data_IF_167308685742
#
_entry.id   IF_167308685742
#
_cell.length_a   1.000
_cell.length_b   1.000
_cell.length_c   1.000
_cell.angle_alpha   90.00
_cell.angle_beta   90.00
_cell.angle_gamma   90.00
#
_symmetry.space_group_name_H-M   'P 1'
#
loop_
_entity.id
_entity.type
_entity.pdbx_description
1 polymer ?
#
# COMPACT_ATOMS: atom_id res chain seq x y z
N UNK A 1 -5.20 -13.96 -11.28
CA UNK A 1 -3.37 -13.79 -10.91
C UNK A 1 -3.50 -12.56 -10.74
N UNK A 2 -2.66 -12.07 -9.91
CA UNK A 2 -2.20 -10.75 -9.77
C UNK A 2 -1.09 -10.10 -11.20
N UNK A 3 -1.53 -8.76 -11.73
CA UNK A 3 -0.66 -8.67 -13.03
C UNK A 3 0.45 -7.79 -12.33
N UNK A 4 1.67 -8.40 -12.81
CA UNK A 4 3.05 -7.86 -12.74
C UNK A 4 3.18 -6.67 -13.07
N UNK A 5 2.43 -5.83 -13.84
CA UNK A 5 2.49 -4.44 -14.16
C UNK A 5 2.27 -3.56 -13.07
N UNK A 6 0.59 -3.90 -12.87
CA UNK A 6 0.23 -3.36 -11.59
C UNK A 6 0.61 -3.30 -10.47
N UNK A 7 1.45 -4.57 -10.49
CA UNK A 7 1.87 -4.96 -8.73
C UNK A 7 3.49 -4.04 -8.88
N UNK A 8 3.91 -3.74 -9.73
CA UNK A 8 5.38 -2.70 -9.64
C UNK A 8 4.73 -1.68 -9.56
N UNK A 9 3.70 -0.71 -10.46
CA UNK A 9 3.07 0.37 -10.31
C UNK A 9 2.37 0.45 -8.56
N UNK A 10 2.12 -0.82 -7.66
CA UNK A 10 1.62 -0.38 -6.44
C UNK A 10 2.65 -0.40 -5.83
N UNK A 11 3.82 -1.11 -6.05
CA UNK A 11 5.34 -0.40 -5.40
C UNK A 11 5.83 0.91 -5.82
N UNK A 12 5.55 0.94 -6.76
CA UNK A 12 5.86 2.27 -6.91
C UNK A 12 5.52 3.55 -6.15
N UNK A 13 4.06 3.52 -6.36
CA UNK A 13 3.19 4.59 -5.75
C UNK A 13 3.05 4.27 -4.30
N UNK A 14 3.53 3.32 -3.73
CA UNK A 14 3.93 3.17 -1.80
C UNK A 14 5.32 4.03 -1.64
N UNK A 15 6.36 3.51 -2.80
CA UNK A 15 7.48 3.99 -2.45
C UNK A 15 7.46 5.69 -2.56
N UNK A 16 6.30 6.52 -3.31
CA UNK A 16 6.55 7.59 -3.68
C UNK A 16 6.21 8.42 -1.69
N UNK A 17 5.35 7.99 -1.33
CA UNK A 17 5.19 8.62 0.43
C UNK A 17 6.66 8.68 1.32
N UNK A 18 6.13 10.01 1.41
CA UNK A 18 7.22 10.68 2.56
C UNK A 18 7.46 9.49 3.53
N UNK A 19 8.50 9.26 4.15
CA UNK A 19 8.81 8.57 5.26
C UNK A 19 8.67 7.13 4.69
N UNK A 20 8.63 6.88 4.19
CA UNK A 20 8.07 5.04 3.46
C UNK A 20 9.61 4.67 2.97
N UNK A 21 9.86 3.21 3.73
CA UNK A 21 10.89 2.12 3.25
C UNK A 21 9.99 0.78 3.07
N UNK A 22 10.10 0.31 1.69
CA UNK A 22 9.47 -1.05 1.53
C UNK A 22 10.39 -1.97 1.40
N UNK A 23 10.13 -2.89 2.81
CA UNK A 23 11.42 -3.94 2.78
C UNK A 23 11.29 -5.55 2.50
N UNK A 24 9.54 -5.79 1.87
CA UNK A 24 9.18 -6.78 1.12
C UNK A 24 7.86 -6.30 0.38
N UNK A 25 8.28 -7.24 -1.08
CA UNK A 25 7.07 -6.96 -1.74
C UNK A 25 6.52 -8.02 -2.27
N UNK A 26 5.79 -8.89 -2.06
CA UNK A 26 5.45 -10.66 -2.24
C UNK A 26 3.96 -10.48 -3.41
N UNK A 27 3.84 -11.07 -4.00
CA UNK A 27 3.00 -11.73 -4.96
C UNK A 27 2.96 -13.20 -4.64
N UNK A 28 1.43 -13.83 -4.21
CA UNK A 28 1.39 -15.26 -4.01
C UNK A 28 0.77 -16.00 -5.01
N UNK A 29 1.37 -17.06 -4.98
CA UNK A 29 -0.16 -17.78 -6.73
C UNK A 29 -1.02 -17.90 -5.97
N UNK A 30 -1.55 -17.84 -4.86
CA UNK A 30 -3.03 -18.07 -4.26
C UNK A 30 -3.93 -16.81 -4.72
N UNK A 31 -3.12 -15.12 -5.65
CA UNK A 31 -3.50 -14.40 -5.92
C UNK A 31 -3.66 -13.06 -4.58
N UNK A 32 -2.86 -13.41 -3.91
CA UNK A 32 -2.73 -12.16 -2.20
C UNK A 32 -1.11 -11.31 -2.77
N UNK A 33 -1.16 -10.38 -2.35
CA UNK A 33 -0.40 -9.42 -2.48
C UNK A 33 0.11 -8.95 -1.32
N UNK A 34 1.01 -8.72 -0.67
CA UNK A 34 1.43 -9.03 0.55
C UNK A 34 2.86 -7.44 0.59
N UNK A 35 2.83 -5.98 0.90
CA UNK A 35 3.50 -5.04 0.94
C UNK A 35 3.45 -4.90 2.22
N UNK A 36 4.97 -5.36 2.99
CA UNK A 36 5.68 -5.42 3.93
C UNK A 36 6.98 -3.90 4.15
N UNK A 37 6.61 -2.23 4.78
CA UNK A 37 7.19 -1.55 5.10
C UNK A 37 7.33 -0.68 6.27
N UNK A 38 8.33 0.08 6.33
CA UNK A 38 8.73 1.06 7.36
C UNK A 38 8.06 2.09 7.26
N UNK A 39 7.54 3.14 7.96
CA UNK A 39 6.71 4.37 8.12
C UNK A 39 7.15 5.15 8.95
N UNK A 40 7.97 6.42 8.26
CA UNK A 40 8.36 7.11 9.91
C UNK A 40 7.50 8.51 9.92
N UNK A 41 6.61 9.10 9.21
CA UNK A 41 5.67 10.05 9.12
C UNK A 41 4.52 9.88 9.51
N UNK A 42 4.15 10.32 10.62
CA UNK A 42 2.41 9.77 10.77
C UNK A 42 1.36 10.22 9.82
N UNK A 43 1.51 10.82 9.10
CA UNK A 43 0.40 11.48 8.35
C UNK A 43 0.48 10.44 7.33
N UNK A 44 1.46 10.11 6.57
CA UNK A 44 1.67 9.18 5.54
C UNK A 44 0.98 7.30 6.05
N UNK A 45 1.35 7.03 7.55
CA UNK A 45 0.56 6.06 7.81
C UNK A 45 -1.13 6.17 7.94
N UNK A 46 -1.66 7.31 7.99
CA UNK A 46 -3.32 7.76 7.86
C UNK A 46 -3.31 7.94 6.52
N UNK A 47 -2.81 8.41 5.46
CA UNK A 47 -3.47 8.63 4.11
C UNK A 47 -3.27 6.53 3.51
N UNK A 48 -2.16 6.16 3.48
CA UNK A 48 -2.21 4.92 3.08
C UNK A 48 -2.96 3.83 3.65
N UNK A 49 -3.49 4.13 5.29
CA UNK A 49 -4.92 3.89 5.37
C UNK A 49 -6.24 3.96 5.22
N UNK A 50 -6.56 5.24 4.61
CA UNK A 50 -7.50 6.01 3.86
C UNK A 50 -7.67 4.94 2.67
N UNK A 51 -6.52 5.17 1.55
CA UNK A 51 -6.50 4.27 0.82
C UNK A 51 -6.93 2.68 0.52
N UNK A 52 -6.35 2.12 1.48
CA UNK A 52 -6.25 0.92 1.76
C UNK A 52 -7.60 -0.08 2.38
N UNK A 53 -8.56 0.91 3.52
CA UNK A 53 -9.55 0.76 3.45
C UNK A 53 -10.60 1.09 2.36
N UNK A 54 -10.68 2.10 1.16
CA UNK A 54 -11.71 2.39 0.01
C UNK A 54 -11.20 1.07 -0.90
N UNK A 55 -10.02 0.56 -0.89
CA UNK A 55 -9.60 -0.55 -1.92
C UNK A 55 -10.08 -2.29 -1.28
N UNK A 56 -10.65 -2.04 -0.07
CA UNK A 56 -10.93 -3.02 0.66
C UNK A 56 -8.85 -3.40 0.54
N UNK A 57 -8.19 -3.52 1.04
CA UNK A 57 -6.97 -4.29 1.31
C UNK A 57 -6.92 -4.27 2.79
N UNK A 58 -6.27 -5.06 3.85
CA UNK A 58 -5.98 -4.51 5.05
C UNK A 58 -4.37 -4.01 4.87
N UNK A 59 -5.09 -2.89 6.70
CA UNK A 59 -3.63 -2.58 6.56
C UNK A 59 -2.89 -3.20 8.06
N UNK A 60 -1.83 -4.20 8.21
CA UNK A 60 -1.65 -4.71 9.57
C UNK A 60 -0.85 -4.06 10.29
N UNK A 61 -0.57 -3.98 11.22
CA UNK A 61 0.70 -2.90 12.24
C UNK A 61 0.93 -4.23 13.15
N UNK A 62 2.40 -4.45 13.32
CA UNK A 62 3.33 -5.10 14.17
C UNK A 62 4.41 -4.49 14.46
N UNK A 63 5.18 -5.17 15.62
CA UNK A 63 6.49 -4.64 15.77
C UNK A 63 7.49 -5.94 15.89
N UNK A 64 8.82 -6.01 15.86
CA UNK A 64 10.10 -7.23 15.68
C UNK A 64 9.94 -8.13 16.78
N UNK A 65 9.23 -7.46 17.87
CA UNK A 65 9.90 -7.94 19.04
C UNK A 65 8.90 -9.49 19.67
N UNK A 66 9.59 -10.36 20.23
CA UNK A 66 8.41 -11.61 20.97
C UNK A 66 7.57 -10.66 22.11
N UNK A 67 7.92 -9.50 22.59
CA UNK A 67 7.14 -9.09 23.85
C UNK A 67 7.02 -7.50 23.82
N UNK A 68 5.44 -7.45 23.81
CA UNK A 68 4.69 -5.92 23.61
C UNK A 68 5.23 -5.22 24.89
N UNK A 69 5.98 -4.43 24.92
CA UNK A 69 5.87 -3.25 25.86
C UNK A 69 5.49 -1.97 25.38
N UNK A 70 4.80 -1.22 25.63
CA UNK A 70 4.14 0.36 25.04
C UNK A 70 5.31 0.88 24.82
N UNK A 71 6.80 1.09 25.39
CA UNK A 71 7.76 1.18 24.63
C UNK A 71 8.31 1.06 23.41
N UNK A 72 7.99 0.41 23.15
CA UNK A 72 8.56 -0.34 21.07
C UNK A 72 7.60 0.21 20.04
N UNK A 73 6.35 1.21 21.03
CA UNK A 73 5.23 1.25 20.00
C UNK A 73 5.91 3.21 19.66
N UNK A 74 6.74 3.65 20.96
CA UNK A 74 7.28 4.84 20.65
C UNK A 74 8.65 5.00 19.75
N UNK A 75 8.84 3.79 19.35
CA UNK A 75 10.36 3.86 18.41
C UNK A 75 9.69 3.33 16.85
N UNK A 76 9.53 4.41 16.15
CA UNK A 76 8.85 4.49 14.95
C UNK A 76 9.53 3.38 13.93
N UNK A 77 10.95 3.22 13.79
CA UNK A 77 11.94 2.13 13.27
C UNK A 77 11.76 0.62 13.37
N UNK A 78 10.90 0.39 14.63
CA UNK A 78 10.27 -0.84 15.13
C UNK A 78 8.85 -0.83 14.63
N UNK A 79 8.20 -0.44 14.20
CA UNK A 79 7.17 -0.81 13.42
C UNK A 79 7.33 -1.00 12.27
N UNK A 80 6.33 -2.24 11.79
CA UNK A 80 6.21 -2.39 10.65
C UNK A 80 4.96 -2.12 10.41
N UNK A 81 4.74 -1.85 9.19
CA UNK A 81 3.37 -2.13 8.18
C UNK A 81 3.01 -3.35 7.22
N UNK A 82 1.94 -3.45 7.04
CA UNK A 82 1.71 -4.68 5.85
C UNK A 82 0.15 -3.81 5.03
N UNK A 83 0.58 -3.55 3.82
CA UNK A 83 -1.14 -3.79 3.19
C UNK A 83 -0.60 -5.10 2.50
N UNK A 84 -2.09 -5.81 2.63
CA UNK A 84 -2.32 -6.90 2.37
C UNK A 84 -3.53 -7.11 1.59
N UNK A 85 -3.87 -7.91 0.26
CA UNK A 85 -5.04 -7.83 -0.92
C UNK A 85 -4.74 -9.15 -0.49
N UNK A 86 -6.16 -9.93 -0.10
CA UNK A 86 -6.31 -11.66 -0.38
C UNK A 86 -7.63 -11.69 -0.49
N UNK A 87 -8.02 -13.23 -1.04
CA UNK A 87 -8.94 -13.28 -1.84
C UNK A 87 -10.07 -14.08 -0.87
N UNK A 88 -10.24 -13.00 0.12
CA UNK A 88 -11.64 -13.12 1.13
C UNK A 88 -12.31 -12.21 1.25
N UNK A 89 -12.29 -10.76 0.98
CA UNK A 89 -12.84 -9.95 0.93
C UNK A 89 -14.32 -8.89 0.48
N UNK A 90 -14.82 -9.93 -0.78
CA UNK A 90 -15.60 -10.09 -1.55
C UNK A 90 -15.13 -9.79 -2.75
N UNK A 91 -14.25 -8.92 -3.24
CA UNK A 91 -13.37 -8.43 -4.34
C UNK A 91 -11.94 -9.52 -4.70
N UNK A 92 -12.19 -9.35 -6.39
CA UNK A 92 -10.75 -10.06 -7.15
C UNK A 92 -9.82 -9.42 -6.27
N UNK A 93 -8.53 -10.61 -5.33
CA UNK A 93 -7.20 -9.59 -5.63
C UNK A 93 -6.61 -8.58 -6.18
N UNK A 94 -7.24 -8.74 -7.76
CA UNK A 94 -6.50 -7.48 -8.50
C UNK A 94 -7.18 -6.33 -8.65
N UNK A 95 -8.51 -6.80 -8.31
CA UNK A 95 -9.06 -5.19 -8.89
C UNK A 95 -8.86 -4.49 -7.26
N UNK A 96 -8.88 -5.25 -6.46
CA UNK A 96 -8.28 -4.73 -4.61
C UNK A 96 -6.82 -4.03 -4.77
N UNK A 97 -5.84 -4.37 -5.74
CA UNK A 97 -4.48 -3.89 -5.81
C UNK A 97 -5.03 -2.76 -6.75
N UNK A 98 -5.87 -3.19 -7.84
CA UNK A 98 -6.25 -1.73 -8.83
C UNK A 98 -6.75 -0.55 -8.03
N UNK A 99 -7.70 -0.86 -7.37
CA UNK A 99 -8.40 -0.03 -6.74
C UNK A 99 -7.41 1.45 -6.01
N UNK A 100 -6.42 0.12 -4.70
CA UNK A 100 -5.91 0.82 -4.05
C UNK A 100 -4.48 1.78 -4.74
N UNK A 101 -3.60 1.29 -5.98
CA UNK A 101 -3.15 2.22 -7.10
C UNK A 101 -4.04 3.05 -7.61
N UNK A 102 -4.77 3.41 -7.62
CA UNK A 102 -5.79 4.64 -8.04
C UNK A 102 -5.85 5.45 -7.04
N UNK A 103 -6.32 5.08 -6.12
CA UNK A 103 -6.50 6.00 -4.49
C UNK A 103 -5.31 6.46 -4.42
N UNK A 104 -3.94 5.85 -4.33
CA UNK A 104 -2.82 6.61 -4.13
C UNK A 104 -2.22 7.43 -5.18
N UNK A 105 -2.45 7.20 -6.47
CA UNK A 105 -2.35 8.19 -7.66
C UNK A 105 -2.94 9.41 -7.27
N UNK A 106 -3.86 9.16 -7.41
CA UNK A 106 -4.68 10.12 -6.74
C UNK A 106 -4.61 11.18 -5.85
N UNK A 107 -4.83 11.00 -4.40
CA UNK A 107 -3.91 11.41 -3.22
C UNK A 107 -2.20 11.98 -3.50
N UNK A 108 -1.70 11.31 -4.34
CA UNK A 108 -0.13 11.90 -4.88
C UNK A 108 0.05 12.83 -5.36
N UNK A 109 -1.01 12.72 -6.41
CA UNK A 109 -1.14 13.97 -7.11
C UNK A 109 -2.15 15.32 -6.49
N UNK A 110 -3.01 14.59 -5.85
CA UNK A 110 -3.55 15.93 -4.67
C UNK A 110 -2.45 16.83 -3.84
N UNK A 111 -1.26 15.76 -3.83
CA UNK A 111 0.15 16.11 -2.61
C UNK A 111 1.59 16.55 -3.53
N UNK A 112 1.34 16.91 -4.99
CA UNK A 112 1.67 17.46 -6.21
C UNK A 112 3.16 16.39 -6.04
N UNK A 113 2.80 15.05 -6.05
CA UNK A 113 4.03 13.84 -6.12
C UNK A 113 4.04 13.68 -7.73
N UNK A 114 2.33 13.15 -8.11
CA UNK A 114 2.37 12.40 -9.22
C UNK A 114 1.72 13.74 -9.96
N UNK A 115 1.94 13.53 -11.21
CA UNK A 115 1.57 14.51 -12.56
C UNK A 115 -0.27 13.95 -12.55
N UNK A 116 -1.24 15.08 -12.97
CA UNK A 116 -2.74 14.62 -13.34
C UNK A 116 -2.72 13.70 -14.63
N UNK A 117 -1.62 14.11 -15.57
CA UNK A 117 -1.85 13.58 -16.89
C UNK A 117 -1.40 12.15 -16.14
N UNK A 118 -0.73 11.51 -15.35
CA UNK A 118 0.10 10.55 -15.06
C UNK A 118 -1.20 9.42 -14.71
N UNK A 119 -1.68 10.00 -14.03
CA UNK A 119 -3.01 9.84 -13.33
C UNK A 119 -3.53 8.76 -14.19
N UNK A 120 -3.99 9.76 -15.18
CA UNK A 120 -4.85 9.63 -16.40
C UNK A 120 -4.15 8.41 -16.97
N UNK A 121 -3.58 8.79 -17.21
CA UNK A 121 -2.98 7.53 -18.18
C UNK A 121 -3.05 6.35 -17.72
N UNK A 122 -2.54 5.97 -16.01
CA UNK A 122 -2.53 5.08 -15.09
C UNK A 122 -4.24 4.25 -15.17
N UNK A 123 -5.18 5.37 -14.44
CA UNK A 123 -6.55 4.61 -14.59
C UNK A 123 -6.53 4.41 -16.27
N UNK A 124 -6.42 4.87 -17.67
CA UNK A 124 -6.94 4.74 -18.84
C UNK A 124 -6.65 2.96 -18.97
N UNK A 125 -5.02 2.70 -18.68
CA UNK A 125 -4.03 1.15 -18.73
C UNK A 125 -5.20 -0.01 -17.59
N UNK A 126 -5.91 0.37 -16.64
CA UNK A 126 -6.82 -0.28 -15.83
C UNK A 126 -8.15 -0.20 -16.37
N UNK A 127 -8.98 0.73 -17.19
CA UNK A 127 -10.20 0.62 -17.32
C UNK A 127 -10.97 1.66 -16.63
N UNK A 128 -10.12 2.50 -15.99
CA UNK A 128 -11.22 3.67 -15.11
C UNK A 128 -10.75 4.82 -16.02
#
# INVERSE_FOLDING_TARGET
MLDTATMETCRRLVGLYRGVTIERFRAHPNGSAHIVMRITEPATVARLAHCAIHANVGMLVWADSRGSTEEEWAFPDRVRYELRAAPGSGDEPQLAVVLLCVGMAEELADLGVVDREEVKSLRAGWGF
#
